data_IF_911752181554
#
_entry.id   IF_911752181554
#
_cell.length_a   1.000
_cell.length_b   1.000
_cell.length_c   1.000
_cell.angle_alpha   90.00
_cell.angle_beta   90.00
_cell.angle_gamma   90.00
#
_symmetry.space_group_name_H-M   'P 1'
#
loop_
_entity.id
_entity.type
_entity.pdbx_description
1 polymer ?
#
# COMPACT_ATOMS: atom_id res chain seq x y z
N UNK A 1 4.39 18.32 -18.76
CA UNK A 1 3.02 18.06 -18.69
C UNK A 1 2.51 17.32 -19.67
N UNK A 2 2.19 15.68 -19.84
CA UNK A 2 1.63 15.40 -20.66
C UNK A 2 -0.27 15.35 -21.01
N UNK A 3 -0.91 15.93 -21.83
CA UNK A 3 -2.30 15.31 -21.80
C UNK A 3 -2.52 14.44 -21.50
N UNK A 4 -2.53 13.69 -22.84
CA UNK A 4 -2.81 12.23 -23.04
C UNK A 4 -1.19 11.36 -23.84
N UNK A 5 -0.97 10.48 -23.86
CA UNK A 5 0.24 9.51 -24.43
C UNK A 5 -0.57 8.33 -24.75
N UNK A 6 -0.37 8.47 -25.98
CA UNK A 6 -0.59 6.89 -26.49
C UNK A 6 0.55 6.89 -27.28
N UNK A 7 1.00 5.18 -27.38
CA UNK A 7 2.25 4.57 -27.53
C UNK A 7 2.07 2.64 -27.78
N UNK A 8 2.65 2.09 -28.23
CA UNK A 8 3.18 1.00 -27.69
C UNK A 8 3.39 0.86 -26.80
N UNK A 9 5.05 1.37 -26.74
CA UNK A 9 5.77 1.53 -25.12
C UNK A 9 5.99 2.91 -25.10
N UNK A 10 5.86 3.22 -23.88
CA UNK A 10 5.50 5.05 -22.92
C UNK A 10 6.76 4.72 -21.96
N UNK A 11 7.66 5.58 -22.03
CA UNK A 11 8.76 5.49 -20.65
C UNK A 11 8.51 7.32 -20.22
N UNK A 12 8.35 7.32 -18.92
CA UNK A 12 8.03 8.93 -18.37
C UNK A 12 8.84 8.87 -16.81
N UNK A 13 10.02 9.63 -17.07
CA UNK A 13 10.28 10.23 -16.24
C UNK A 13 11.00 11.57 -15.85
N UNK A 14 10.74 11.70 -14.91
CA UNK A 14 11.16 12.92 -13.98
C UNK A 14 9.50 14.11 -14.35
N UNK A 15 8.79 13.44 -14.77
CA UNK A 15 7.95 14.63 -15.40
C UNK A 15 6.50 13.80 -15.06
N UNK A 16 5.23 14.22 -15.56
CA UNK A 16 3.63 13.83 -15.55
C UNK A 16 2.98 14.01 -16.55
N UNK A 17 1.90 13.11 -16.40
CA UNK A 17 0.99 12.37 -17.24
C UNK A 17 -0.53 12.57 -16.76
N UNK A 18 -1.28 13.03 -17.61
CA UNK A 18 -2.83 12.93 -17.09
C UNK A 18 -3.51 11.39 -17.65
N UNK A 19 -3.08 11.17 -18.73
CA UNK A 19 -3.59 9.59 -19.07
C UNK A 19 -2.65 9.19 -19.69
N UNK A 20 -2.31 7.66 -19.59
CA UNK A 20 -1.79 6.89 -20.44
C UNK A 20 -2.30 6.06 -20.99
N UNK A 21 -2.08 5.53 -22.03
CA UNK A 21 -2.86 3.96 -22.39
C UNK A 21 -1.38 3.50 -23.52
N UNK A 22 -1.14 2.36 -22.84
CA UNK A 22 -0.06 1.95 -23.97
C UNK A 22 0.45 -0.01 -23.52
N UNK A 23 0.97 -0.58 -24.32
CA UNK A 23 1.09 -2.08 -24.08
C UNK A 23 2.05 -2.41 -23.15
N UNK A 24 3.43 -1.06 -22.52
CA UNK A 24 4.15 -1.32 -21.82
C UNK A 24 4.54 -0.13 -21.30
N UNK A 25 4.32 0.52 -19.88
CA UNK A 25 4.16 1.86 -19.27
C UNK A 25 5.51 1.18 -18.13
N UNK A 26 6.49 2.11 -18.45
CA UNK A 26 7.60 2.55 -17.46
C UNK A 26 7.67 4.21 -16.80
N UNK A 27 7.12 3.81 -15.38
CA UNK A 27 7.00 5.31 -15.07
C UNK A 27 8.15 5.67 -13.63
N UNK A 28 9.21 6.66 -14.04
CA UNK A 28 10.39 6.74 -12.90
C UNK A 28 10.49 8.15 -12.03
N UNK A 29 10.31 8.37 -10.83
CA UNK A 29 10.24 9.04 -10.63
C UNK A 29 8.62 10.73 -10.92
N UNK A 30 7.56 10.04 -11.00
CA UNK A 30 7.02 10.57 -11.71
C UNK A 30 5.58 10.53 -11.32
N UNK A 31 4.68 11.55 -11.87
CA UNK A 31 3.34 11.03 -11.44
C UNK A 31 2.63 11.13 -12.48
N UNK A 32 1.61 10.14 -12.34
CA UNK A 32 0.60 9.39 -13.74
C UNK A 32 -1.00 9.35 -12.70
N UNK A 33 -1.92 10.11 -13.60
CA UNK A 33 -2.95 10.36 -12.86
C UNK A 33 -4.17 9.41 -13.27
N UNK A 34 -3.95 8.86 -14.55
CA UNK A 34 -4.51 7.51 -15.36
C UNK A 34 -3.86 6.65 -16.33
N UNK A 35 -3.39 5.44 -15.94
CA UNK A 35 -2.70 4.74 -16.30
C UNK A 35 -3.12 3.46 -16.35
N UNK A 36 -2.88 3.18 -17.63
CA UNK A 36 -3.57 1.54 -18.82
C UNK A 36 -3.18 1.27 -19.20
N UNK A 37 -2.19 0.03 -18.96
CA UNK A 37 -1.28 -0.97 -20.23
C UNK A 37 -1.95 -2.27 -19.89
N UNK A 38 -0.85 -2.95 -20.25
CA UNK A 38 -0.74 -4.50 -20.20
C UNK A 38 0.13 -4.76 -19.15
N UNK A 39 1.61 -4.12 -19.32
CA UNK A 39 2.69 -3.85 -18.42
C UNK A 39 3.17 -2.57 -17.43
N UNK A 40 3.01 -2.12 -16.65
CA UNK A 40 3.33 -1.47 -15.70
C UNK A 40 4.53 -1.05 -14.51
N UNK A 41 5.25 -0.52 -14.99
CA UNK A 41 6.48 -0.56 -14.31
C UNK A 41 6.34 0.56 -13.48
N UNK A 42 6.42 0.67 -12.04
CA UNK A 42 6.12 2.26 -11.03
C UNK A 42 7.53 2.04 -10.03
N UNK A 43 8.34 2.92 -10.20
CA UNK A 43 9.66 3.11 -9.47
C UNK A 43 9.40 4.90 -9.11
N UNK A 44 9.49 4.88 -7.68
CA UNK A 44 9.38 6.27 -6.93
C UNK A 44 8.20 7.26 -7.45
N UNK A 45 7.29 6.99 -7.85
CA UNK A 45 6.14 7.28 -8.75
C UNK A 45 4.68 7.42 -8.00
N UNK A 46 3.81 8.46 -8.39
CA UNK A 46 2.93 8.38 -7.78
C UNK A 46 1.66 8.19 -8.92
N UNK A 47 0.53 7.40 -8.66
CA UNK A 47 -0.93 6.71 -9.47
C UNK A 47 -1.68 7.64 -8.73
N UNK A 48 -2.77 8.24 -9.37
CA UNK A 48 -4.67 8.13 -8.84
C UNK A 48 -5.24 6.92 -9.46
N UNK A 49 -4.99 6.22 -10.37
CA UNK A 49 -6.01 5.20 -10.94
C UNK A 49 -4.82 4.55 -11.81
N UNK A 50 -4.27 3.50 -11.48
CA UNK A 50 -3.47 2.30 -12.28
C UNK A 50 -4.19 1.12 -12.72
N UNK A 51 -4.56 1.02 -14.09
CA UNK A 51 -4.89 -0.23 -14.59
C UNK A 51 -4.11 -1.35 -15.23
N UNK A 52 -3.63 -2.67 -15.38
CA UNK A 52 -2.75 -3.23 -16.17
C UNK A 52 -3.10 -4.21 -15.69
N UNK A 53 -2.57 -5.86 -16.75
CA UNK A 53 -2.52 -6.95 -16.72
C UNK A 53 -1.54 -7.15 -15.46
N UNK A 54 -0.28 -6.94 -15.66
CA UNK A 54 0.94 -6.77 -14.51
C UNK A 54 1.55 -5.33 -14.02
N UNK A 55 1.07 -5.21 -12.90
CA UNK A 55 1.63 -4.33 -12.33
C UNK A 55 2.33 -4.23 -11.15
N UNK A 56 4.28 -3.68 -11.38
CA UNK A 56 4.84 -3.42 -10.30
C UNK A 56 5.55 -1.88 -10.16
N UNK A 57 5.36 -1.82 -8.87
CA UNK A 57 5.18 -1.30 -7.65
C UNK A 57 7.16 -1.11 -6.95
N UNK A 58 7.74 -0.16 -6.80
CA UNK A 58 8.78 0.10 -6.29
C UNK A 58 9.44 1.34 -5.72
N UNK A 59 8.76 1.66 -3.97
CA UNK A 59 8.96 3.06 -3.90
C UNK A 59 8.02 3.83 -4.39
N UNK A 60 6.67 3.22 -4.62
CA UNK A 60 5.48 3.91 -5.10
C UNK A 60 4.31 3.94 -4.52
N UNK A 61 3.79 4.82 -4.56
CA UNK A 61 2.36 5.37 -3.88
C UNK A 61 1.22 5.23 -5.18
N UNK A 62 -0.24 4.68 -4.89
CA UNK A 62 -1.07 4.54 -5.63
C UNK A 62 -2.46 4.40 -4.89
N UNK A 63 -3.67 5.92 -5.95
CA UNK A 63 -4.72 5.72 -5.02
C UNK A 63 -5.45 4.09 -4.95
N UNK A 64 -6.05 3.81 -6.51
CA UNK A 64 -6.33 2.60 -7.06
C UNK A 64 -5.65 1.82 -7.49
N UNK A 65 -5.42 0.52 -7.24
CA UNK A 65 -4.80 -0.39 -8.56
C UNK A 65 -5.86 -1.54 -8.94
N UNK A 66 -5.79 -1.72 -10.32
CA UNK A 66 -6.40 -2.90 -10.91
C UNK A 66 -5.25 -3.53 -11.55
N UNK A 67 -5.20 -5.11 -11.36
CA UNK A 67 -4.18 -5.64 -11.76
C UNK A 67 -4.43 -7.11 -11.99
N UNK A 68 -4.37 -7.90 -12.75
CA UNK A 68 -3.87 -9.30 -13.07
C UNK A 68 -3.22 -10.00 -11.96
N UNK A 69 -2.13 -9.25 -12.04
CA UNK A 69 -0.73 -9.38 -10.88
C UNK A 69 -0.35 -8.47 -10.46
N UNK A 70 -0.16 -8.23 -9.33
CA UNK A 70 0.00 -6.87 -8.69
C UNK A 70 1.08 -7.32 -7.31
N UNK A 71 2.27 -6.98 -7.69
CA UNK A 71 3.67 -6.62 -7.37
C UNK A 71 4.37 -5.28 -6.30
N UNK A 72 4.23 -5.48 -5.36
CA UNK A 72 4.49 -3.94 -4.73
C UNK A 72 6.10 -4.57 -3.75
N UNK A 73 6.84 -3.16 -3.40
CA UNK A 73 7.93 -3.43 -2.57
C UNK A 73 7.90 -1.83 -2.16
N UNK A 74 7.80 -1.52 -0.88
CA UNK A 74 7.95 -0.46 -0.17
C UNK A 74 7.32 0.65 -0.85
N UNK A 75 5.84 -0.35 -0.94
CA UNK A 75 5.07 0.95 -1.94
C UNK A 75 3.39 1.13 -1.07
N UNK A 76 2.96 1.78 -1.19
CA UNK A 76 1.37 2.33 -0.74
C UNK A 76 0.60 2.37 -1.57
N UNK A 77 -0.98 1.90 -1.83
CA UNK A 77 -1.86 2.37 -1.93
C UNK A 77 -3.21 2.43 -0.96
N UNK A 78 -4.27 3.00 -1.82
CA UNK A 78 -5.60 3.16 -1.29
C UNK A 78 -6.52 2.09 -1.22
N UNK A 79 -6.47 1.40 -2.04
CA UNK A 79 -7.17 0.08 -2.78
C UNK A 79 -6.59 -0.34 -3.82
N UNK A 80 -6.70 -1.40 -3.88
CA UNK A 80 -6.22 -2.65 -4.86
C UNK A 80 -6.77 -3.68 -5.12
N UNK A 81 -7.27 -3.97 -6.26
CA UNK A 81 -7.73 -5.21 -6.53
C UNK A 81 -7.11 -6.09 -7.52
N UNK A 82 -7.24 -7.16 -7.16
CA UNK A 82 -5.83 -7.96 -8.13
C UNK A 82 -6.46 -9.78 -7.85
N UNK A 83 -6.17 -10.69 -9.14
CA UNK A 83 -6.01 -11.83 -8.94
C UNK A 83 -5.39 -12.78 -7.88
N UNK A 84 -4.23 -12.06 -8.04
CA UNK A 84 -2.60 -12.38 -7.35
C UNK A 84 -1.95 -11.11 -6.79
N UNK A 85 -1.68 -11.05 -5.64
CA UNK A 85 -0.65 -9.88 -4.87
C UNK A 85 0.08 -10.30 -4.32
N UNK A 86 1.46 -9.85 -4.34
CA UNK A 86 2.91 -9.83 -3.83
C UNK A 86 2.78 -8.55 -3.46
N UNK A 87 3.34 -8.59 -1.75
CA UNK A 87 3.59 -7.16 -0.98
C UNK A 87 4.90 -7.68 -0.30
N UNK A 88 5.46 -6.57 0.29
CA UNK A 88 6.76 -6.82 0.75
C UNK A 88 6.75 -5.72 1.13
N UNK A 89 7.30 -5.17 2.48
CA UNK A 89 7.22 -4.23 3.10
C UNK A 89 6.50 -2.76 2.43
N UNK A 90 5.05 -3.01 1.65
CA UNK A 90 4.03 -2.17 1.70
C UNK A 90 2.75 -2.01 2.06
N UNK A 91 2.16 -0.89 2.12
CA UNK A 91 0.87 -1.04 2.67
C UNK A 91 -0.35 -0.40 2.09
N UNK A 92 -1.53 -0.80 2.30
CA UNK A 92 -2.78 -1.05 1.42
C UNK A 92 -4.12 -0.25 2.86
N UNK A 93 -4.88 0.41 1.77
CA UNK A 93 -6.04 0.82 2.66
C UNK A 93 -6.83 -0.32 2.79
N UNK A 94 -7.29 -1.06 1.71
CA UNK A 94 -7.86 -1.98 1.00
C UNK A 94 -7.76 -3.41 -0.12
N UNK A 95 -7.53 -4.56 0.00
CA UNK A 95 -7.09 -5.08 -0.81
C UNK A 95 -8.26 -6.12 -1.02
N UNK A 96 -8.85 -6.47 -2.24
CA UNK A 96 -9.33 -7.24 -2.62
C UNK A 96 -8.77 -8.08 -3.96
N UNK A 97 -8.65 -9.58 -2.99
CA UNK A 97 -7.54 -10.26 -4.07
C UNK A 97 -8.10 -11.75 -4.12
N UNK A 98 -7.92 -13.07 -4.81
CA UNK A 98 -7.91 -13.99 -4.92
C UNK A 98 -7.10 -14.59 -3.98
N UNK A 99 -5.76 -14.29 -4.72
CA UNK A 99 -4.11 -14.98 -4.00
C UNK A 99 -3.52 -13.83 -3.29
N UNK A 100 -2.97 -13.92 -2.13
CA UNK A 100 -2.12 -13.32 -1.49
C UNK A 100 -0.75 -14.02 -1.35
N UNK A 101 -0.24 -13.61 -2.04
CA UNK A 101 1.72 -13.89 -1.31
C UNK A 101 2.68 -12.43 -0.77
N UNK A 102 3.11 -13.35 0.77
CA UNK A 102 4.10 -11.56 1.42
C UNK A 102 3.69 -11.33 2.74
N UNK A 103 4.19 -10.60 2.93
CA UNK A 103 4.55 -9.49 3.98
C UNK A 103 3.27 -8.17 3.26
N UNK A 104 2.18 -8.74 4.23
CA UNK A 104 0.93 -7.10 3.62
C UNK A 104 0.54 -6.83 5.25
N UNK A 105 0.97 -5.46 4.63
CA UNK A 105 0.42 -4.45 5.78
C UNK A 105 -0.89 -3.71 5.64
N UNK A 106 -2.04 -4.11 5.84
CA UNK A 106 -3.52 -3.50 4.99
C UNK A 106 -4.76 -3.50 6.50
N UNK A 107 -4.96 -2.26 5.99
CA UNK A 107 -6.22 -2.14 6.94
C UNK A 107 -7.35 -3.10 6.95
N UNK A 108 -7.85 -3.52 5.66
CA UNK A 108 -8.75 -4.61 5.21
C UNK A 108 -8.76 -5.06 4.26
N UNK A 109 -8.25 -6.65 4.49
CA UNK A 109 -8.01 -7.75 3.64
C UNK A 109 -9.59 -8.34 3.27
N UNK A 110 -9.92 -8.51 1.99
CA UNK A 110 -11.11 -9.71 1.33
C UNK A 110 -9.82 -10.59 0.28
N UNK A 111 -9.33 -11.71 1.03
CA UNK A 111 -8.75 -12.79 0.49
C UNK A 111 -9.71 -13.57 0.42
N UNK A 112 -9.68 -14.76 -0.67
CA UNK A 112 -10.48 -16.05 -1.49
C UNK A 112 -9.47 -16.65 -0.91
N UNK A 113 -8.44 -16.83 -0.67
CA UNK A 113 -7.14 -17.60 -0.68
C UNK A 113 -5.36 -17.05 0.03
N UNK A 114 -4.87 -17.79 0.84
CA UNK A 114 -3.85 -17.21 1.34
C UNK A 114 -2.71 -18.12 1.19
N UNK A 115 -1.71 -18.61 0.28
CA UNK A 115 -0.56 -19.46 0.40
C UNK A 115 1.00 -19.17 0.29
N UNK A 116 1.15 -18.65 1.40
CA UNK A 116 2.49 -17.98 2.27
C UNK A 116 2.58 -17.97 3.65
N UNK A 117 3.93 -17.82 3.51
CA UNK A 117 4.11 -17.44 5.29
C UNK A 117 3.54 -16.12 5.33
N UNK A 118 2.38 -16.16 6.33
CA UNK A 118 1.95 -14.82 6.79
C UNK A 118 2.54 -14.63 8.00
N UNK A 119 3.65 -13.62 7.97
CA UNK A 119 4.07 -12.59 9.01
C UNK A 119 3.14 -11.65 9.10
N UNK A 120 1.93 -11.54 9.77
CA UNK A 120 0.90 -10.33 10.12
C UNK A 120 1.99 -9.85 10.93
N UNK A 121 2.03 -8.76 10.77
CA UNK A 121 2.81 -7.34 11.39
C UNK A 121 1.97 -7.58 12.65
N UNK A 122 1.71 -8.56 13.43
CA UNK A 122 1.14 -8.29 14.81
C UNK A 122 2.11 -9.73 15.19
N UNK A 123 3.39 -9.22 15.20
CA UNK A 123 3.87 -10.48 15.94
C UNK A 123 3.50 -10.55 17.87
N UNK A 124 2.52 -11.74 18.55
CA UNK A 124 2.55 -12.07 19.25
C UNK A 124 3.04 -11.66 20.13
N UNK A 125 4.38 -11.67 20.61
CA UNK A 125 5.36 -11.25 21.22
C UNK A 125 5.35 -10.00 21.77
N UNK A 126 5.15 -9.44 20.48
CA UNK A 126 5.37 -7.52 20.36
C UNK A 126 4.18 -7.01 21.17
N UNK A 127 3.09 -7.67 20.40
CA UNK A 127 1.70 -6.88 21.08
C UNK A 127 1.36 -7.24 22.76
N UNK A 128 1.74 -7.81 23.19
CA UNK A 128 2.03 -8.13 24.86
C UNK A 128 2.88 -7.21 25.78
N UNK A 129 4.13 -6.66 24.90
CA UNK A 129 4.79 -5.27 25.52
C UNK A 129 4.23 -4.08 25.34
N UNK A 130 3.73 -4.26 24.08
CA UNK A 130 2.99 -2.55 24.00
C UNK A 130 1.77 -2.47 24.76
N UNK A 131 1.06 -3.83 25.12
CA UNK A 131 0.27 -3.52 25.91
C UNK A 131 0.24 -3.53 27.26
N UNK A 132 1.48 -3.88 27.77
CA UNK A 132 2.26 -3.36 29.18
C UNK A 132 2.67 -1.86 29.26
N UNK A 133 3.41 -1.32 28.03
CA UNK A 133 3.78 -0.31 28.15
C UNK A 133 2.56 0.68 27.89
N UNK A 134 1.85 0.59 26.83
CA UNK A 134 0.46 1.45 26.67
C UNK A 134 -0.73 0.91 28.28
N UNK A 135 -0.64 -0.19 29.23
CA UNK A 135 -1.74 0.47 30.19
C UNK A 135 -1.00 0.79 31.50
N UNK A 136 0.59 0.49 31.61
CA UNK A 136 1.54 1.74 31.91
C UNK A 136 1.29 2.64 32.31
N UNK A 137 1.32 3.56 31.77
CA UNK A 137 1.11 4.91 30.79
C UNK A 137 -0.13 5.12 31.42
N UNK A 138 -1.14 4.88 30.57
CA UNK A 138 -2.56 4.49 31.34
C UNK A 138 -2.77 4.56 32.94
N UNK A 139 -2.29 3.85 33.30
CA UNK A 139 -2.37 3.91 35.03
C UNK A 139 -1.75 4.79 35.65
N UNK A 140 -0.82 5.24 35.23
CA UNK A 140 0.20 6.11 35.79
C UNK A 140 0.01 7.78 35.37
N UNK A 141 -1.16 8.01 34.43
CA UNK A 141 -2.30 9.24 34.16
C UNK A 141 -3.04 9.38 34.80
N UNK A 142 -3.88 7.74 35.58
CA UNK A 142 -4.95 7.74 36.09
C UNK A 142 -4.72 7.84 37.44
N UNK A 143 -3.62 7.76 37.97
CA UNK A 143 -2.96 7.80 39.12
C UNK A 143 -2.60 9.07 39.84
N UNK A 144 -1.78 9.39 38.79
CA UNK A 144 -1.54 10.97 38.81
C UNK A 144 -3.29 12.12 39.05
N UNK A 145 -3.72 11.61 38.60
CA UNK A 145 -5.07 12.65 38.43
C UNK A 145 -5.41 12.32 39.39
N UNK A 146 -5.75 10.75 40.15
CA UNK A 146 -6.50 10.66 41.35
C UNK A 146 -6.09 10.90 42.16
N UNK A 147 -4.55 11.29 42.51
CA UNK A 147 -3.58 12.00 43.59
C UNK A 147 -3.69 13.60 43.39
N UNK A 148 -4.10 13.94 42.57
CA UNK A 148 -4.33 15.42 41.77
C UNK A 148 -6.29 15.46 42.35
N UNK A 149 -6.58 15.06 42.16
CA UNK A 149 -8.34 15.26 42.49
C UNK A 149 -8.37 15.07 44.18
N UNK A 150 -7.79 13.96 44.74
CA UNK A 150 -7.91 13.44 46.07
C UNK A 150 -7.05 14.35 47.06
N UNK A 151 -6.06 15.53 46.69
CA UNK A 151 -5.66 16.78 47.24
C UNK A 151 -6.49 17.59 47.62
N UNK A 152 -7.41 17.40 46.55
CA UNK A 152 -8.47 18.92 46.60
C UNK A 152 -9.97 18.65 47.44
N UNK A 153 -9.64 17.42 48.26
CA UNK A 153 -10.86 17.25 48.82
C UNK A 153 -10.74 17.45 50.53
#
# INVERSE_FOLDING_TARGET
MADSVAAESVHISQSSAQAVHANQVQVEQSSVMHLEAQEAHMNQCGGQSVQAESVEMHDSGAGMVRAGNLKAQDSGFGMAIAEEVHMHDSHAGAIITKNTHGTVHTSILLTGKVEGEVHTAIDTRQVALLGIVSGTCIALILFLLDWLTNRKA
#
